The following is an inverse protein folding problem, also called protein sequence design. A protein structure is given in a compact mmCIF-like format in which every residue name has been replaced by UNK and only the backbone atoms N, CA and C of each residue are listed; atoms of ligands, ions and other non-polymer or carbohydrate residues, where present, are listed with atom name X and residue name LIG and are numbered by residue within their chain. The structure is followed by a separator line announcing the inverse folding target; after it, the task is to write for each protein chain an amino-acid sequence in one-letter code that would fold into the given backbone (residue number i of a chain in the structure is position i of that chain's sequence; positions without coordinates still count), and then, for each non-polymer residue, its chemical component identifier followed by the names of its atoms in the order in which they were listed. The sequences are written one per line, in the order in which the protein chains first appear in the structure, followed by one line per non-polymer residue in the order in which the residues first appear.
data_IF_755447199598
#
_entry.id   IF_755447199598
#
_cell.length_a   1.000
_cell.length_b   1.000
_cell.length_c   1.000
_cell.angle_alpha   90.00
_cell.angle_beta   90.00
_cell.angle_gamma   90.00
#
_symmetry.space_group_name_H-M   'P 1'
#
loop_
_entity.id
_entity.type
_entity.pdbx_description
1 polymer ?
#
# COMPACT_ATOMS: atom_id res chain seq x y z
N UNK A 1 19.27 31.34 -3.34
CA UNK A 1 18.30 30.18 -2.99
C UNK A 1 18.43 29.17 -3.83
N UNK A 2 19.37 28.34 -3.11
CA UNK A 2 19.74 27.34 -4.24
C UNK A 2 18.38 25.85 -3.98
N UNK A 3 17.76 26.15 -5.74
CA UNK A 3 16.69 25.16 -6.27
C UNK A 3 17.04 23.76 -5.67
N UNK A 4 16.28 23.32 -4.64
CA UNK A 4 16.48 21.57 -4.93
C UNK A 4 15.17 20.95 -6.27
N UNK A 5 16.27 20.64 -6.76
CA UNK A 5 15.01 19.67 -7.77
C UNK A 5 14.83 18.71 -6.71
N UNK A 6 13.70 18.14 -6.84
CA UNK A 6 13.26 16.37 -5.88
C UNK A 6 13.36 15.72 -7.02
N UNK A 7 14.63 14.55 -6.15
CA UNK A 7 15.14 13.87 -7.07
C UNK A 7 14.90 12.53 -6.93
N UNK A 8 13.56 12.05 -7.18
CA UNK A 8 12.97 10.60 -7.20
C UNK A 8 12.01 10.16 -8.18
N UNK A 9 13.13 9.14 -9.57
CA UNK A 9 12.55 8.35 -10.49
C UNK A 9 13.39 7.17 -9.93
N UNK A 10 12.71 6.00 -9.38
CA UNK A 10 12.84 4.70 -9.20
C UNK A 10 14.42 4.45 -9.48
N UNK A 11 14.57 2.74 -9.12
CA UNK A 11 14.96 1.33 -9.03
C UNK A 11 14.59 0.50 -7.98
N UNK A 12 13.15 0.11 -8.10
CA UNK A 12 12.97 -1.23 -7.52
C UNK A 12 13.32 -2.15 -8.43
N UNK A 13 14.18 -2.08 -9.45
CA UNK A 13 14.88 -3.23 -10.08
C UNK A 13 15.19 -4.10 -8.86
N UNK A 14 14.26 -5.43 -7.85
CA UNK A 14 14.15 -6.57 -7.50
C UNK A 14 13.13 -7.47 -8.12
N UNK A 15 13.69 -8.54 -8.85
CA UNK A 15 13.51 -9.30 -8.95
C UNK A 15 11.98 -9.98 -8.16
N UNK A 16 11.45 -10.29 -9.13
CA UNK A 16 10.15 -11.14 -8.75
C UNK A 16 10.29 -12.40 -7.94
N UNK A 17 11.29 -11.93 -6.72
CA UNK A 17 12.13 -13.13 -6.10
C UNK A 17 11.14 -12.34 -4.08
N UNK A 18 10.10 -12.62 -3.52
CA UNK A 18 9.89 -13.14 -2.43
C UNK A 18 8.40 -12.35 -1.83
N UNK A 19 7.50 -12.68 -2.99
CA UNK A 19 6.23 -12.88 -2.40
C UNK A 19 5.23 -13.28 -2.12
N UNK A 20 6.35 -15.06 -3.00
CA UNK A 20 5.61 -16.21 -2.98
C UNK A 20 6.23 -17.35 -2.30
N UNK A 21 5.03 -17.98 -1.26
CA UNK A 21 5.66 -19.21 -0.43
C UNK A 21 5.90 -20.08 -0.72
N UNK A 22 7.05 -20.51 -0.24
CA UNK A 22 8.04 -22.30 -0.88
C UNK A 22 7.16 -23.05 -1.07
N UNK A 23 6.88 -23.72 -2.23
CA UNK A 23 6.45 -25.09 -2.53
C UNK A 23 7.70 -26.01 -3.05
N UNK A 24 7.32 -27.16 -2.50
CA UNK A 24 8.76 -28.12 -2.92
C UNK A 24 8.15 -28.60 -3.99
N UNK A 25 9.60 -29.21 -4.61
CA UNK A 25 8.95 -30.12 -5.72
C UNK A 25 8.16 -31.25 -5.80
N UNK A 26 7.49 -31.54 -7.36
CA UNK A 26 6.93 -32.45 -7.38
C UNK A 26 6.45 -32.62 -9.38
N UNK A 27 7.66 -33.91 -10.15
CA UNK A 27 7.23 -33.80 -11.13
C UNK A 27 6.07 -34.62 -11.35
N UNK A 28 4.90 -33.96 -12.57
CA UNK A 28 4.27 -35.18 -13.31
C UNK A 28 3.56 -34.39 -14.57
N UNK A 29 3.63 -34.70 -15.57
CA UNK A 29 3.29 -34.68 -17.00
C UNK A 29 2.13 -33.70 -17.54
N UNK A 30 1.76 -33.14 -18.47
CA UNK A 30 1.17 -33.44 -19.53
C UNK A 30 -0.28 -32.36 -19.23
N UNK A 31 -0.06 -30.99 -19.09
CA UNK A 31 -1.29 -29.88 -20.00
C UNK A 31 -0.57 -29.36 -20.77
N UNK A 32 -1.06 -28.84 -22.05
CA UNK A 32 -0.88 -28.16 -22.80
C UNK A 32 -0.51 -26.68 -22.58
N UNK A 33 1.24 -26.70 -21.90
CA UNK A 33 1.12 -24.94 -21.62
C UNK A 33 0.55 -24.35 -22.95
N UNK A 34 0.10 -23.68 -23.02
CA UNK A 34 0.25 -22.17 -23.55
C UNK A 34 0.99 -21.05 -22.84
N UNK A 35 2.13 -21.07 -23.16
CA UNK A 35 3.25 -20.06 -23.31
C UNK A 35 2.84 -18.92 -22.68
N UNK A 36 2.92 -18.47 -21.94
CA UNK A 36 3.15 -17.13 -21.42
C UNK A 36 3.43 -15.50 -22.11
N UNK A 37 2.57 -15.25 -23.06
CA UNK A 37 2.58 -14.37 -23.86
C UNK A 37 2.79 -12.90 -23.31
N UNK A 38 3.40 -12.21 -24.00
CA UNK A 38 2.80 -10.72 -23.48
C UNK A 38 1.78 -10.44 -22.39
N UNK A 39 1.86 -9.22 -21.44
CA UNK A 39 1.01 -8.64 -21.19
C UNK A 39 -0.24 -8.31 -22.21
N UNK A 40 -1.39 -8.78 -21.94
CA UNK A 40 -2.40 -8.29 -22.82
C UNK A 40 -2.97 -7.20 -22.10
N UNK A 41 -2.49 -5.50 -21.78
CA UNK A 41 -2.82 -4.59 -21.19
C UNK A 41 -4.17 -4.51 -21.70
N UNK A 42 -4.69 -4.37 -22.67
CA UNK A 42 -6.22 -4.14 -22.71
C UNK A 42 -7.01 -4.87 -22.12
N UNK A 43 -6.72 -6.38 -21.93
CA UNK A 43 -7.68 -7.13 -21.27
C UNK A 43 -7.34 -7.12 -19.61
N UNK A 44 -6.32 -6.69 -19.33
CA UNK A 44 -6.10 -6.21 -17.85
C UNK A 44 -6.89 -4.85 -17.66
N UNK A 45 -7.12 -4.15 -18.34
CA UNK A 45 -7.48 -3.11 -17.86
C UNK A 45 -9.07 -3.32 -18.15
N UNK A 46 -9.31 -4.23 -18.49
CA UNK A 46 -11.06 -4.26 -18.90
C UNK A 46 -11.46 -5.35 -17.47
N UNK A 47 -10.40 -6.03 -16.98
CA UNK A 47 -10.53 -6.57 -16.24
C UNK A 47 -10.62 -5.71 -14.52
N UNK A 48 -9.50 -4.76 -14.25
CA UNK A 48 -9.32 -3.73 -13.42
C UNK A 48 -10.85 -2.92 -13.41
N UNK A 49 -11.24 -2.68 -14.73
CA UNK A 49 -12.78 -1.31 -14.70
C UNK A 49 -13.78 -2.45 -14.02
N UNK A 50 -13.86 -4.05 -14.76
CA UNK A 50 -14.93 -4.62 -14.25
C UNK A 50 -15.24 -4.95 -12.81
N UNK A 51 -14.18 -5.50 -12.29
CA UNK A 51 -14.14 -5.72 -10.64
C UNK A 51 -13.56 -4.48 -9.44
N UNK A 52 -12.38 -3.62 -10.22
CA UNK A 52 -11.90 -2.69 -9.12
C UNK A 52 -12.46 -1.34 -9.28
N UNK A 53 -13.72 -0.88 -9.65
CA UNK A 53 -13.49 0.31 -9.96
C UNK A 53 -13.01 1.67 -9.25
N UNK A 54 -12.70 0.92 -8.32
CA UNK A 54 -11.66 2.37 -7.41
C UNK A 54 -10.24 2.06 -7.54
N UNK A 55 -9.75 0.91 -8.09
CA UNK A 55 -8.64 0.74 -8.77
C UNK A 55 -8.45 1.69 -9.89
N UNK A 56 -9.57 1.13 -10.68
CA UNK A 56 -9.37 1.98 -12.38
C UNK A 56 -9.67 3.37 -12.27
N UNK A 57 -10.41 3.47 -11.31
CA UNK A 57 -10.55 5.20 -10.77
C UNK A 57 -9.04 5.96 -10.61
N UNK A 58 -7.67 5.22 -9.63
CA UNK A 58 -6.95 5.51 -9.54
C UNK A 58 -5.71 5.27 -10.76
N UNK A 59 -6.00 4.32 -11.57
CA UNK A 59 -5.38 4.33 -12.61
C UNK A 59 -5.72 5.74 -13.68
N UNK A 60 -6.99 6.06 -14.01
CA UNK A 60 -7.36 6.88 -15.09
C UNK A 60 -7.22 7.87 -14.23
N UNK A 61 -7.03 8.53 -13.23
CA UNK A 61 -7.03 9.79 -12.33
C UNK A 61 -5.33 10.35 -12.75
N UNK A 62 -4.56 9.32 -12.19
CA UNK A 62 -3.25 9.60 -12.39
C UNK A 62 -2.84 9.51 -13.91
N UNK A 63 -3.47 8.68 -14.58
CA UNK A 63 -3.14 9.08 -16.46
C UNK A 63 -3.40 10.61 -17.02
N UNK A 64 -4.37 11.02 -16.24
CA UNK A 64 -5.09 12.19 -16.81
C UNK A 64 -5.06 13.46 -16.57
N UNK A 65 -4.25 13.05 -15.20
CA UNK A 65 -3.56 14.18 -14.03
C UNK A 65 -2.56 15.30 -15.15
N UNK A 66 -2.68 16.07 -15.04
CA UNK A 66 -1.06 16.91 -15.67
C UNK A 66 0.33 16.80 -14.92
N UNK A 67 0.79 16.77 -15.85
CA UNK A 67 2.37 16.74 -15.10
C UNK A 67 2.99 18.32 -15.02
N UNK A 68 2.11 19.42 -15.58
CA UNK A 68 2.64 20.94 -15.11
C UNK A 68 1.84 21.59 -14.95
N UNK A 69 2.45 22.23 -13.59
CA UNK A 69 1.74 23.14 -12.75
C UNK A 69 2.52 24.37 -12.07
N UNK A 70 1.06 25.17 -12.10
CA UNK A 70 1.57 26.92 -12.07
C UNK A 70 1.37 27.25 -10.64
N UNK A 71 2.35 27.51 -9.69
CA UNK A 71 2.24 28.26 -8.03
C UNK A 71 2.64 29.85 -8.52
N UNK A 72 2.12 30.73 -8.28
CA UNK A 72 1.93 31.99 -8.79
C UNK A 72 2.98 32.53 -10.14
N UNK A 73 4.07 32.91 -9.80
CA UNK A 73 5.16 33.16 -11.42
C UNK A 73 5.89 31.75 -11.58
N UNK A 74 6.13 30.90 -10.80
CA UNK A 74 6.34 29.91 -11.10
C UNK A 74 5.79 28.28 -11.49
N UNK A 75 6.37 27.70 -12.29
CA UNK A 75 6.12 26.67 -13.44
C UNK A 75 6.51 25.61 -12.45
N UNK A 76 6.11 24.46 -12.10
CA UNK A 76 6.87 23.03 -11.76
C UNK A 76 6.25 21.68 -12.45
N UNK A 77 7.08 21.20 -13.26
CA UNK A 77 6.92 20.02 -14.08
C UNK A 77 7.23 18.38 -13.07
N UNK A 78 6.57 17.65 -12.83
CA UNK A 78 6.38 16.81 -12.37
C UNK A 78 6.52 15.61 -13.69
N UNK A 79 7.58 14.38 -13.73
CA UNK A 79 7.92 13.22 -14.61
C UNK A 79 6.51 12.00 -14.26
N UNK A 80 6.45 11.54 -15.08
CA UNK A 80 5.67 10.45 -15.33
C UNK A 80 6.37 9.12 -14.32
N UNK A 81 5.97 8.95 -13.15
CA UNK A 81 6.28 7.69 -12.94
C UNK A 81 5.06 6.89 -12.42
N UNK A 82 5.72 5.03 -11.94
CA UNK A 82 4.42 4.63 -11.84
C UNK A 82 3.71 4.08 -13.47
N UNK A 83 3.95 4.04 -14.46
CA UNK A 83 3.08 2.83 -15.06
C UNK A 83 2.45 1.79 -15.08
N UNK A 84 1.31 1.52 -14.99
CA UNK A 84 0.53 0.87 -14.93
C UNK A 84 0.76 -0.83 -15.89
N UNK A 85 1.18 -0.26 -16.64
CA UNK A 85 1.51 -1.23 -17.26
C UNK A 85 2.77 -2.18 -17.83
N UNK A 86 4.10 -0.96 -16.80
CA UNK A 86 5.02 -1.61 -15.90
C UNK A 86 5.49 -2.75 -15.18
N UNK A 87 4.46 -2.66 -14.45
CA UNK A 87 3.98 -4.03 -13.62
C UNK A 87 3.53 -5.88 -14.13
N UNK A 88 3.62 -5.33 -15.24
CA UNK A 88 3.10 -6.64 -15.72
C UNK A 88 4.32 -7.45 -16.79
N UNK A 89 4.75 -8.67 -16.27
CA UNK A 89 5.78 -9.48 -17.06
C UNK A 89 4.75 -10.55 -17.88
N UNK A 90 3.89 -10.48 -17.53
CA UNK A 90 2.78 -11.88 -18.17
C UNK A 90 1.50 -12.03 -17.92
N UNK A 91 0.81 -12.29 -18.79
CA UNK A 91 -0.66 -12.83 -19.20
C UNK A 91 -0.96 -13.77 -18.72
N UNK A 92 -0.35 -14.52 -17.59
CA UNK A 92 -0.48 -16.19 -17.34
C UNK A 92 -1.50 -15.80 -15.90
N UNK A 93 -2.81 -16.50 -15.99
CA UNK A 93 -3.61 -16.35 -15.11
C UNK A 93 -3.28 -16.53 -13.83
N UNK A 94 -2.89 -17.39 -12.76
CA UNK A 94 -2.45 -16.88 -11.75
C UNK A 94 -1.55 -15.63 -11.24
N UNK A 95 -1.72 -15.02 -12.20
CA UNK A 95 -0.48 -13.14 -11.72
C UNK A 95 -1.48 -12.27 -12.15
N UNK A 96 -2.57 -12.51 -12.62
CA UNK A 96 -3.94 -11.31 -12.86
C UNK A 96 -4.02 -10.53 -11.71
N UNK A 97 -4.06 -11.14 -10.99
CA UNK A 97 -5.08 -10.40 -9.38
C UNK A 97 -3.23 -9.95 -8.57
N UNK A 98 -2.52 -10.57 -8.46
CA UNK A 98 -1.17 -10.63 -7.88
C UNK A 98 -0.32 -9.18 -9.33
N UNK A 99 -0.33 -9.09 -10.16
CA UNK A 99 -0.29 -7.96 -10.99
C UNK A 99 -1.17 -6.69 -10.71
N UNK A 100 -2.22 -6.90 -11.02
CA UNK A 100 -3.00 -5.68 -11.07
C UNK A 100 -3.25 -5.39 -9.98
N UNK A 101 -3.02 -5.88 -8.92
CA UNK A 101 -3.20 -5.26 -7.43
C UNK A 101 -1.78 -4.56 -7.07
N UNK A 102 -0.88 -5.07 -7.34
CA UNK A 102 0.33 -4.69 -7.57
C UNK A 102 0.67 -3.09 -8.13
N UNK A 103 -0.05 -3.05 -9.48
CA UNK A 103 0.07 -1.91 -10.02
C UNK A 103 -1.19 -1.27 -9.77
N UNK A 104 -1.98 -1.38 -8.96
CA UNK A 104 -2.83 -0.36 -7.97
C UNK A 104 -2.05 0.42 -7.18
N UNK A 105 -1.41 -0.54 -6.54
CA UNK A 105 -0.56 -0.23 -5.18
C UNK A 105 0.47 0.75 -5.68
N UNK A 106 1.08 0.44 -7.11
CA UNK A 106 2.10 1.13 -7.35
C UNK A 106 2.07 2.62 -7.97
N UNK A 107 0.79 2.86 -8.65
CA UNK A 107 0.30 4.12 -9.57
C UNK A 107 -0.55 4.63 -8.33
N UNK A 108 -1.02 4.23 -7.19
CA UNK A 108 -1.22 4.47 -5.91
C UNK A 108 -0.28 6.22 -5.63
N UNK A 109 0.97 5.53 -5.36
CA UNK A 109 2.32 6.21 -5.06
C UNK A 109 2.22 7.46 -6.03
N UNK A 110 2.30 7.31 -7.51
CA UNK A 110 2.15 8.33 -8.29
C UNK A 110 1.25 9.36 -8.04
N UNK A 111 0.03 8.62 -8.46
CA UNK A 111 -0.96 9.61 -8.01
C UNK A 111 -0.81 10.27 -6.81
N UNK A 112 -0.47 9.92 -5.76
CA UNK A 112 -0.68 10.30 -4.19
C UNK A 112 0.08 11.53 -4.42
N UNK A 113 1.53 11.65 -4.75
CA UNK A 113 2.69 12.76 -5.18
C UNK A 113 1.85 13.47 -6.17
N UNK A 114 1.27 13.14 -7.41
CA UNK A 114 1.04 14.18 -8.12
C UNK A 114 -0.52 15.04 -7.61
N UNK A 115 -1.44 14.01 -6.87
CA UNK A 115 -2.48 15.06 -6.04
C UNK A 115 -1.82 15.72 -5.03
N UNK A 116 -0.44 16.15 -4.70
CA UNK A 116 -0.26 17.26 -3.74
C UNK A 116 0.11 18.14 -4.54
N UNK A 117 0.47 18.87 -5.70
CA UNK A 117 0.38 19.29 -6.91
C UNK A 117 -0.58 19.63 -7.15
N UNK A 118 -1.86 19.04 -7.60
CA UNK A 118 -2.97 19.33 -8.05
C UNK A 118 -4.25 19.86 -7.12
N UNK A 119 -3.74 19.67 -5.60
CA UNK A 119 -4.75 20.23 -5.21
C UNK A 119 -4.00 21.44 -4.62
N UNK A 120 -2.54 21.79 -3.98
CA UNK A 120 -2.25 22.99 -4.19
C UNK A 120 -2.59 24.10 -5.37
N UNK A 121 -2.40 23.72 -6.58
CA UNK A 121 -2.60 24.48 -7.30
C UNK A 121 -4.53 24.66 -7.63
N UNK A 122 -5.06 23.92 -7.14
CA UNK A 122 -6.42 24.18 -7.38
C UNK A 122 -6.86 24.95 -5.64
N UNK A 123 -6.22 25.37 -5.10
CA UNK A 123 -6.38 26.11 -3.15
C UNK A 123 -5.59 27.59 -4.06
N UNK A 124 -5.03 27.52 -5.08
CA UNK A 124 -4.53 28.58 -6.00
C UNK A 124 -3.03 28.97 -4.95
N UNK A 125 -2.12 28.10 -4.92
CA UNK A 125 -1.35 28.66 -3.89
C UNK A 125 -0.03 29.05 -4.69
N UNK A 126 0.25 30.01 -4.18
CA UNK A 126 1.27 31.07 -4.90
C UNK A 126 2.60 30.51 -4.65
N UNK A 127 2.79 29.43 -3.71
CA UNK A 127 4.03 28.71 -3.75
C UNK A 127 4.18 27.49 -3.39
N UNK A 128 4.82 26.71 -3.78
CA UNK A 128 4.65 25.00 -3.87
C UNK A 128 5.50 24.46 -2.50
N UNK A 129 4.73 23.67 -1.75
CA UNK A 129 5.40 23.06 -0.98
C UNK A 129 5.78 21.25 -0.50
N UNK A 130 6.04 20.80 -0.11
CA UNK A 130 6.01 19.83 0.43
C UNK A 130 5.03 19.15 0.74
N UNK A 131 4.31 17.98 -0.10
CA UNK A 131 2.74 17.81 0.45
C UNK A 131 2.46 16.85 -0.48
N UNK A 132 1.47 15.92 0.13
CA UNK A 132 1.17 14.61 -1.12
C UNK A 132 -0.62 14.68 -0.80
N UNK A 133 -1.40 14.14 -1.59
CA UNK A 133 -2.63 14.00 -1.70
C UNK A 133 -3.25 12.44 -1.30
N UNK A 134 -3.88 12.50 -0.14
CA UNK A 134 -4.01 10.94 0.20
C UNK A 134 -6.05 11.31 -0.45
N UNK A 135 -6.05 9.42 -0.74
CA UNK A 135 -7.63 9.25 -1.22
C UNK A 135 -7.49 7.85 -0.84
N UNK A 136 -8.96 7.57 -0.02
CA UNK A 136 -9.07 6.41 0.82
C UNK A 136 -10.13 5.67 -0.23
N UNK A 137 -10.47 6.08 -1.62
CA UNK A 137 -11.80 5.41 -2.00
C UNK A 137 -13.16 6.10 -2.12
N UNK A 138 -14.30 5.56 -2.85
CA UNK A 138 -15.47 6.00 -2.80
C UNK A 138 -15.35 7.63 -3.02
N UNK A 139 -16.38 7.91 -2.22
CA UNK A 139 -16.73 9.52 -2.56
C UNK A 139 -16.29 10.50 -1.77
N UNK A 140 -15.03 10.13 -1.43
CA UNK A 140 -14.12 10.75 -0.65
C UNK A 140 -13.15 11.82 -0.97
N UNK A 141 -13.51 13.05 -0.70
CA UNK A 141 -12.28 13.75 -1.52
C UNK A 141 -11.11 13.81 -0.89
N UNK A 142 -9.94 13.83 -1.91
CA UNK A 142 -8.20 13.92 -1.14
C UNK A 142 -8.39 14.76 -0.28
N UNK A 143 -7.61 14.47 0.89
CA UNK A 143 -6.63 15.58 1.72
C UNK A 143 -5.53 15.73 1.00
N UNK A 144 -5.42 17.19 1.04
CA UNK A 144 -3.76 17.86 0.79
C UNK A 144 -3.10 17.55 2.32
N UNK A 145 -2.23 16.57 2.46
CA UNK A 145 -1.36 16.45 3.46
C UNK A 145 0.41 17.65 3.59
N UNK A 146 0.75 18.59 4.06
CA UNK A 146 1.33 19.21 3.80
C UNK A 146 2.56 18.80 5.16
N UNK A 147 3.75 18.74 4.80
CA UNK A 147 4.76 18.13 5.27
C UNK A 147 5.14 19.06 6.61
N UNK A 148 5.51 18.55 7.66
CA UNK A 148 6.31 18.65 8.85
C UNK A 148 7.54 18.26 9.63
N UNK A 149 8.35 18.52 9.93
CA UNK A 149 9.62 17.79 10.14
C UNK A 149 9.42 16.60 10.31
N UNK A 150 10.52 15.71 10.36
CA UNK A 150 10.37 14.06 10.42
C UNK A 150 12.11 13.57 10.64
N UNK A 151 11.69 12.60 10.69
CA UNK A 151 12.90 11.60 10.93
C UNK A 151 12.70 10.12 9.81
N UNK A 152 14.21 9.83 9.65
CA UNK A 152 13.76 7.97 9.13
C UNK A 152 13.10 7.21 9.76
N UNK A 153 12.49 6.28 9.16
CA UNK A 153 11.34 5.47 10.04
C UNK A 153 12.96 4.41 10.45
N UNK A 154 14.08 4.31 10.17
CA UNK A 154 15.02 3.58 10.78
C UNK A 154 15.78 3.97 12.19
N UNK A 155 15.35 5.08 12.86
CA UNK A 155 15.73 5.39 13.72
C UNK A 155 14.91 5.12 15.06
N UNK A 156 13.52 4.79 14.67
CA UNK A 156 12.84 3.91 15.85
C UNK A 156 13.19 2.02 16.05
N UNK A 157 14.27 2.06 15.22
CA UNK A 157 14.58 0.18 15.12
C UNK A 157 15.12 0.35 16.68
N UNK A 158 15.78 1.23 17.22
CA UNK A 158 16.68 0.83 18.59
C UNK A 158 15.07 0.76 19.58
N UNK A 159 14.26 1.01 19.32
CA UNK A 159 12.57 0.96 20.14
C UNK A 159 11.43 0.05 20.15
N UNK A 160 11.58 -0.32 18.64
CA UNK A 160 11.14 -1.13 17.83
C UNK A 160 10.34 -2.57 18.81
N UNK A 161 9.13 -2.92 19.48
CA UNK A 161 9.30 -4.12 19.78
C UNK A 161 9.37 -5.34 19.13
N UNK A 162 10.73 -6.30 20.08
CA UNK A 162 11.40 -7.10 19.45
C UNK A 162 10.47 -8.36 18.86
N UNK A 163 9.45 -8.30 19.57
CA UNK A 163 8.38 -9.31 19.48
C UNK A 163 7.90 -9.07 17.98
N UNK A 164 7.84 -7.86 17.45
CA UNK A 164 7.12 -7.43 15.86
C UNK A 164 8.01 -7.32 15.08
N UNK A 165 9.19 -7.26 15.14
CA UNK A 165 10.54 -7.01 14.28
C UNK A 165 10.61 -7.92 13.34
N UNK A 166 9.78 -9.37 13.54
CA UNK A 166 10.46 -10.74 12.49
C UNK A 166 8.83 -10.58 11.56
N UNK A 167 8.36 -9.52 11.67
CA UNK A 167 7.34 -9.40 9.92
C UNK A 167 7.65 -9.40 8.84
N UNK A 168 7.28 -9.75 7.91
CA UNK A 168 7.82 -9.47 6.70
C UNK A 168 8.05 -7.90 6.12
N UNK A 169 7.28 -7.26 6.62
CA UNK A 169 7.59 -5.53 6.05
C UNK A 169 8.66 -5.17 7.33
N UNK A 170 8.77 -5.55 8.29
CA UNK A 170 9.67 -4.82 9.17
C UNK A 170 11.15 -4.03 8.52
N UNK A 171 11.51 -5.27 7.62
CA UNK A 171 12.94 -4.78 7.27
C UNK A 171 13.13 -4.29 6.24
N UNK A 172 12.29 -4.33 4.75
CA UNK A 172 12.06 -2.91 3.77
C UNK A 172 11.54 -1.76 4.40
N UNK A 173 10.41 -1.27 5.47
CA UNK A 173 10.27 0.03 6.07
C UNK A 173 10.45 0.44 6.89
N UNK A 174 11.37 0.21 7.75
CA UNK A 174 11.84 0.30 9.08
C UNK A 174 13.36 0.01 9.23
N UNK A 175 14.05 -1.42 9.22
CA UNK A 175 15.44 -1.60 9.56
C UNK A 175 15.54 -3.21 9.41
N UNK A 176 16.56 -3.21 8.50
CA UNK A 176 17.62 -2.60 7.58
C UNK A 176 16.93 -2.35 6.11
N UNK A 177 16.30 -0.73 6.08
CA UNK A 177 15.73 -0.18 4.98
C UNK A 177 17.41 0.45 4.25
N UNK A 178 16.46 0.56 2.73
CA UNK A 178 17.72 1.38 2.18
C UNK A 178 17.58 2.82 2.02
N UNK A 179 18.23 4.18 2.20
CA UNK A 179 18.40 5.30 2.47
C UNK A 179 17.02 6.09 1.32
N UNK A 180 16.81 5.36 0.49
CA UNK A 180 15.93 5.89 -0.83
C UNK A 180 14.39 5.16 -0.65
N UNK A 181 14.16 4.78 0.39
CA UNK A 181 12.99 4.46 0.42
C UNK A 181 12.22 5.58 0.95
N UNK A 182 10.60 6.03 0.66
CA UNK A 182 9.72 6.79 1.36
C UNK A 182 9.92 7.24 2.37
N UNK A 183 9.95 5.87 3.27
CA UNK A 183 9.82 5.76 4.42
C UNK A 183 11.24 6.54 5.71
N UNK A 184 11.94 6.75 4.62
CA UNK A 184 13.51 6.66 5.36
C UNK A 184 13.75 8.58 5.01
N UNK A 185 12.95 8.73 3.84
CA UNK A 185 13.02 10.23 3.28
C UNK A 185 11.84 11.09 4.36
N UNK A 186 10.53 10.59 3.86
CA UNK A 186 9.52 11.10 4.32
C UNK A 186 9.31 11.10 5.59
N UNK A 187 9.76 9.85 6.46
CA UNK A 187 9.59 9.62 7.46
C UNK A 187 8.16 8.66 7.82
N UNK A 188 6.85 9.67 9.04
CA UNK A 188 5.49 9.10 8.98
C UNK A 188 5.21 9.39 7.90
N UNK A 189 5.16 10.26 7.08
CA UNK A 189 4.63 10.64 5.78
C UNK A 189 4.47 9.50 4.68
N UNK A 190 5.77 9.00 4.53
CA UNK A 190 6.21 7.91 3.74
C UNK A 190 5.44 6.45 4.28
N UNK A 191 5.12 6.75 5.62
CA UNK A 191 4.22 5.32 6.20
C UNK A 191 2.81 5.60 5.79
N UNK A 192 2.33 6.92 5.69
CA UNK A 192 0.83 6.65 5.56
C UNK A 192 0.82 6.16 4.47
N UNK A 193 1.65 6.40 3.17
CA UNK A 193 1.95 6.65 1.84
C UNK A 193 1.24 5.35 1.62
N UNK A 194 2.68 4.41 2.23
CA UNK A 194 2.63 2.78 1.89
C UNK A 194 1.75 2.52 2.46
N UNK A 195 0.90 2.61 3.88
CA UNK A 195 -0.45 2.10 4.25
C UNK A 195 -1.45 2.78 3.52
N UNK A 196 -1.53 3.66 2.84
CA UNK A 196 -2.25 3.51 2.20
C UNK A 196 -2.36 3.52 0.57
N UNK A 197 -1.52 2.76 0.27
CA UNK A 197 -1.28 2.30 -1.16
C UNK A 197 -1.19 0.73 -1.07
N UNK A 198 -1.08 0.15 -0.13
CA UNK A 198 -1.38 -1.62 0.45
C UNK A 198 -2.78 -1.14 0.86
N UNK A 199 -3.55 -0.40 0.97
CA UNK A 199 -5.06 -0.20 1.08
C UNK A 199 -5.71 -0.81 0.08
N UNK A 200 -5.46 0.09 -1.04
CA UNK A 200 -5.68 0.04 -2.47
C UNK A 200 -5.63 -1.21 -3.46
N UNK A 201 -4.32 -1.84 -3.12
CA UNK A 201 -4.01 -3.02 -3.37
C UNK A 201 -4.77 -3.96 -2.86
N UNK A 202 -5.11 -4.37 -1.34
CA UNK A 202 -5.63 -5.20 -0.85
C UNK A 202 -7.21 -4.97 -1.33
N UNK A 203 -7.77 -4.01 -1.65
CA UNK A 203 -9.06 -3.69 -1.55
C UNK A 203 -9.30 -4.18 -3.33
N UNK A 204 -8.09 -4.27 -4.28
CA UNK A 204 -8.32 -4.99 -5.50
C UNK A 204 -8.49 -6.07 -5.17
N UNK A 205 -7.44 -6.55 -4.22
CA UNK A 205 -7.19 -8.22 -3.89
C UNK A 205 -8.94 -8.43 -3.87
N UNK A 206 -9.49 -8.66 -2.94
CA UNK A 206 -11.11 -8.34 -2.49
C UNK A 206 -12.20 -8.04 -3.78
N UNK A 207 -11.83 -6.73 -4.49
CA UNK A 207 -12.97 -6.80 -5.64
C UNK A 207 -12.87 -8.08 -6.26
N UNK A 208 -11.62 -8.59 -6.83
CA UNK A 208 -11.39 -9.58 -7.52
C UNK A 208 -12.25 -10.80 -7.55
N UNK A 209 -12.71 -11.30 -5.84
CA UNK A 209 -13.23 -12.08 -5.70
C UNK A 209 -14.03 -12.70 -7.05
N UNK A 210 -15.31 -12.04 -7.38
CA UNK A 210 -15.97 -12.86 -8.20
C UNK A 210 -15.34 -13.27 -9.64
N UNK A 211 -14.06 -12.53 -9.95
CA UNK A 211 -13.42 -13.55 -11.37
C UNK A 211 -12.74 -14.63 -10.90
N UNK A 212 -12.67 -14.30 -9.47
CA UNK A 212 -11.25 -16.01 -9.02
C UNK A 212 -11.84 -17.31 -8.86
N UNK A 213 -13.75 -16.79 -8.60
CA UNK A 213 -14.47 -17.67 -8.36
C UNK A 213 -15.24 -17.92 -9.38
N UNK A 214 -15.35 -17.66 -10.62
CA UNK A 214 -16.78 -17.67 -11.60
C UNK A 214 -15.52 -17.93 -13.27
N UNK A 215 -14.28 -16.90 -13.08
CA UNK A 215 -13.87 -17.23 -14.04
C UNK A 215 -12.48 -16.99 -14.44
N UNK A 216 -11.69 -17.25 -13.25
CA UNK A 216 -10.39 -17.55 -13.73
C UNK A 216 -10.36 -18.82 -13.76
N UNK A 217 -9.44 -19.62 -14.74
CA UNK A 217 -8.94 -20.62 -14.73
C UNK A 217 -8.81 -21.73 -13.03
N UNK A 218 -9.16 -22.92 -13.20
CA UNK A 218 -9.37 -23.59 -12.25
C UNK A 218 -8.25 -24.62 -11.79
N UNK A 219 -6.81 -23.72 -12.12
CA UNK A 219 -5.51 -24.14 -11.72
C UNK A 219 -5.39 -23.76 -10.16
N UNK A 220 -4.48 -25.03 -9.35
CA UNK A 220 -4.20 -24.72 -8.03
C UNK A 220 -3.27 -23.58 -7.96
N UNK A 221 -1.99 -23.41 -9.10
CA UNK A 221 -1.38 -22.29 -8.55
C UNK A 221 -1.99 -20.53 -8.53
N UNK A 222 -3.47 -20.06 -9.24
CA UNK A 222 -4.36 -19.17 -9.19
C UNK A 222 -4.78 -19.08 -8.01
N UNK A 223 -5.21 -19.98 -7.43
CA UNK A 223 -5.76 -20.17 -5.82
C UNK A 223 -4.53 -20.01 -4.66
N UNK A 224 -3.55 -20.69 -5.28
CA UNK A 224 -2.33 -20.59 -4.26
C UNK A 224 -1.85 -18.77 -4.34
N UNK A 225 -2.09 -18.14 -5.26
CA UNK A 225 -1.42 -17.39 -4.92
C UNK A 225 -2.49 -15.93 -4.56
N UNK A 226 -3.81 -16.55 -4.97
CA UNK A 226 -5.06 -15.15 -4.72
C UNK A 226 -5.04 -15.63 -3.36
N UNK A 227 -4.94 -16.55 -2.78
CA UNK A 227 -4.65 -16.80 -1.17
C UNK A 227 -4.02 -16.08 -0.43
N UNK A 228 -2.61 -16.22 -1.07
CA UNK A 228 -1.38 -15.47 -0.48
C UNK A 228 -1.41 -13.97 -0.62
N UNK A 229 -2.09 -13.14 -1.87
CA UNK A 229 -2.30 -12.00 -1.76
C UNK A 229 -3.39 -11.41 -0.59
N UNK A 230 -3.93 -12.53 -0.57
CA UNK A 230 -5.49 -12.18 0.22
C UNK A 230 -5.39 -12.44 1.82
N UNK A 231 -4.34 -13.19 2.52
CA UNK A 231 -3.87 -13.36 3.41
C UNK A 231 -2.95 -12.10 3.36
N UNK A 232 -2.16 -11.09 3.16
CA UNK A 232 -1.51 -10.12 3.21
C UNK A 232 -2.15 -8.91 3.38
N UNK A 233 -3.11 -8.81 3.41
CA UNK A 233 -4.00 -7.65 3.87
C UNK A 233 -3.84 -7.21 4.79
N UNK A 234 -4.40 -8.59 6.42
CA UNK A 234 -4.39 -8.71 7.52
C UNK A 234 -2.53 -7.80 8.01
N UNK A 235 -2.08 -8.06 7.20
CA UNK A 235 -0.09 -8.32 7.55
C UNK A 235 -0.34 -6.94 7.29
N UNK A 236 -0.17 -6.27 6.14
CA UNK A 236 -0.33 -4.88 5.95
C UNK A 236 -0.75 -3.88 6.62
N UNK A 237 -2.20 -4.19 6.89
CA UNK A 237 -2.60 -3.45 7.68
C UNK A 237 -2.05 -3.35 9.31
N UNK A 238 -1.98 -4.05 9.60
CA UNK A 238 -1.33 -4.19 11.30
C UNK A 238 0.19 -3.65 11.35
N UNK A 239 0.79 -4.39 10.75
CA UNK A 239 2.39 -3.74 10.31
C UNK A 239 2.37 -2.32 10.30
N UNK A 240 2.15 -1.56 9.07
CA UNK A 240 2.16 -0.31 8.76
C UNK A 240 1.51 0.61 9.78
N UNK A 241 0.06 0.27 10.64
CA UNK A 241 -0.33 0.91 11.78
C UNK A 241 0.46 1.16 12.57
N UNK A 242 1.29 -0.06 13.12
CA UNK A 242 2.14 -0.30 14.50
C UNK A 242 3.10 0.43 14.23
N UNK A 243 4.06 1.07 12.73
CA UNK A 243 4.88 1.24 12.44
C UNK A 243 4.70 2.49 12.66
N UNK A 244 3.27 3.24 11.98
CA UNK A 244 2.63 4.73 12.46
C UNK A 244 3.19 4.73 13.56
N UNK A 245 2.28 4.34 14.56
CA UNK A 245 1.55 4.44 16.17
C UNK A 245 3.41 4.47 16.95
N UNK A 246 4.30 3.61 16.34
CA UNK A 246 5.32 3.47 16.99
C UNK A 246 6.53 4.44 16.56
N UNK A 247 6.13 4.97 15.50
CA UNK A 247 6.84 6.71 15.04
C UNK A 247 6.27 7.64 16.09
N UNK A 248 5.00 7.60 16.18
CA UNK A 248 4.45 8.98 17.23
C UNK A 248 5.14 8.60 18.76
N UNK A 249 5.08 7.29 19.29
CA UNK A 249 5.15 7.12 20.40
C UNK A 249 6.43 7.58 20.45
N UNK A 250 7.86 7.01 19.59
CA UNK A 250 9.15 7.54 19.80
C UNK A 250 9.36 8.92 19.30
N UNK A 251 8.51 9.57 18.58
CA UNK A 251 8.76 11.15 18.31
C UNK A 251 8.67 11.91 20.01
N UNK A 252 7.42 11.33 20.32
CA UNK A 252 7.03 11.89 21.69
C UNK A 252 8.58 11.56 22.71
N UNK A 253 8.70 10.57 22.73
CA UNK A 253 9.99 10.71 23.63
C UNK A 253 11.24 10.77 22.89
N UNK A 254 11.43 11.12 22.10
CA UNK A 254 12.41 11.61 21.59
C UNK A 254 13.17 12.71 20.54
N UNK A 255 12.36 12.71 19.90
CA UNK A 255 11.93 14.04 18.92
C UNK A 255 10.72 14.96 19.15
N UNK A 256 10.19 15.51 20.38
CA UNK A 256 9.22 16.16 20.74
C UNK A 256 8.86 17.64 20.13
N UNK A 257 9.80 17.67 19.43
CA UNK A 257 9.54 19.26 18.28
C UNK A 257 8.89 17.99 16.92
N UNK A 258 9.34 17.15 16.45
CA UNK A 258 8.55 16.54 15.80
C UNK A 258 7.30 16.22 15.78
N UNK A 259 6.96 15.72 16.92
CA UNK A 259 5.60 14.93 17.55
C UNK A 259 4.70 15.96 17.76
N UNK A 260 5.12 17.37 18.04
CA UNK A 260 4.32 18.33 18.14
C UNK A 260 3.77 18.86 17.14
N UNK A 261 4.80 18.73 15.65
CA UNK A 261 4.26 19.21 14.38
C UNK A 261 3.51 18.03 14.26
N UNK A 262 3.61 17.04 13.92
CA UNK A 262 2.79 16.00 13.35
C UNK A 262 0.99 15.68 13.94
N UNK A 263 1.35 16.20 15.18
CA UNK A 263 0.01 16.30 15.78
C UNK A 263 -0.33 17.48 16.22
N UNK A 264 -0.16 18.45 15.82
CA UNK A 264 -0.56 20.14 15.14
C UNK A 264 -1.43 19.57 13.36
N UNK A 265 -0.76 18.67 13.06
CA UNK A 265 -1.13 18.49 11.92
C UNK A 265 -2.11 18.12 11.27
N UNK A 266 -3.46 18.94 11.40
CA UNK A 266 -4.74 18.19 11.41
C UNK A 266 -5.01 17.51 9.96
N UNK A 267 -4.06 18.11 8.43
CA UNK A 267 -4.22 17.04 7.93
C UNK A 267 -3.87 15.53 7.92
N UNK A 268 -2.70 15.44 8.55
CA UNK A 268 -2.20 14.52 8.86
C UNK A 268 -2.84 13.53 9.47
N UNK A 269 -3.68 13.85 10.30
CA UNK A 269 -4.33 13.30 11.24
C UNK A 269 -5.55 13.07 10.65
N UNK A 270 -6.62 14.14 10.14
CA UNK A 270 -7.32 13.15 8.73
C UNK A 270 -7.11 12.47 7.90
N UNK A 271 -6.57 12.41 7.50
CA UNK A 271 -5.66 11.42 6.32
C UNK A 271 -4.94 10.19 6.90
N UNK A 272 -4.84 10.04 7.99
CA UNK A 272 -4.32 8.81 8.86
C UNK A 272 -5.68 8.10 9.45
N UNK A 273 -6.87 9.09 9.82
CA UNK A 273 -7.89 8.49 10.39
C UNK A 273 -9.16 7.92 9.34
N UNK A 274 -9.18 8.59 7.73
CA UNK A 274 -9.51 7.75 7.01
C UNK A 274 -8.88 6.88 6.70
N UNK A 275 -7.56 6.71 5.93
CA UNK A 275 -6.91 5.32 6.13
C UNK A 275 -7.53 4.55 6.90
N UNK A 276 -7.52 4.46 8.14
CA UNK A 276 -7.56 3.31 9.44
C UNK A 276 -8.99 3.02 9.18
N UNK A 277 -9.66 3.96 8.94
CA UNK A 277 -11.48 3.42 8.96
C UNK A 277 -11.85 3.16 7.60
N UNK A 278 -10.84 3.09 6.40
CA UNK A 278 -11.28 2.60 5.30
C UNK A 278 -10.05 0.83 5.35
N UNK A 279 -9.55 0.79 6.24
CA UNK A 279 -9.25 -0.37 6.37
C UNK A 279 -9.99 -1.41 7.39
N UNK A 280 -10.30 -0.42 7.92
CA UNK A 280 -11.27 -1.41 9.14
C UNK A 280 -12.58 -1.55 8.21
N UNK A 281 -13.23 -1.33 7.48
CA UNK A 281 -14.12 -1.45 6.11
C UNK A 281 -13.67 -3.04 5.79
N UNK A 282 -12.48 -2.55 5.14
CA UNK A 282 -11.58 -3.68 3.70
C UNK A 282 -11.29 -5.05 4.75
N UNK A 283 -11.13 -4.79 6.02
CA UNK A 283 -11.21 -6.23 7.20
C UNK A 283 -12.35 -6.39 7.27
N UNK A 284 -13.24 -5.84 7.54
CA UNK A 284 -14.61 -6.68 7.64
C UNK A 284 -14.96 -7.43 6.27
N UNK A 285 -15.20 -7.06 4.93
CA UNK A 285 -15.68 -7.24 3.89
C UNK A 285 -14.32 -8.78 3.77
N UNK A 286 -13.15 -8.14 4.24
CA UNK A 286 -12.03 -9.54 3.66
C UNK A 286 -12.35 -11.16 4.53
N UNK A 287 -12.82 -10.46 6.08
CA UNK A 287 -13.49 -11.68 6.92
C UNK A 287 -14.59 -11.81 6.29
N UNK A 288 -15.49 -11.46 6.08
CA UNK A 288 -16.79 -12.22 5.19
C UNK A 288 -16.03 -12.62 4.47
N UNK A 289 -15.48 -12.88 3.17
CA UNK A 289 -14.79 -13.24 2.31
C UNK A 289 -14.03 -14.32 2.94
N UNK A 290 -13.36 -14.61 3.75
CA UNK A 290 -12.36 -15.45 3.93
C UNK A 290 -13.15 -16.81 4.06
N UNK A 291 -14.15 -17.21 5.06
CA UNK A 291 -14.50 -18.89 4.44
C UNK A 291 -14.97 -19.29 3.15
N UNK A 292 -15.46 -18.50 2.59
CA UNK A 292 -15.55 -18.78 0.88
C UNK A 292 -14.07 -19.40 -0.08
N UNK A 293 -13.03 -18.13 0.50
CA UNK A 293 -11.35 -18.27 -0.40
C UNK A 293 -10.94 -19.66 0.17
N UNK A 294 -11.40 -20.08 1.77
CA UNK A 294 -10.33 -21.31 1.96
C UNK A 294 -11.20 -22.37 1.38
N UNK A 295 -12.71 -22.12 1.74
CA UNK A 295 -13.51 -23.28 1.19
C UNK A 295 -12.87 -23.60 -0.57
N UNK A 296 -12.76 -22.26 -0.99
CA UNK A 296 -12.27 -22.63 -2.95
C UNK A 296 -11.01 -23.17 -2.94
N UNK A 297 -9.84 -22.47 -1.83
CA UNK A 297 -9.21 -22.90 -1.92
C UNK A 297 -8.64 -24.36 -1.83
N UNK A 298 -9.01 -24.87 -0.76
CA UNK A 298 -9.24 -26.82 -0.42
C UNK A 298 -9.77 -27.56 -1.62
N UNK A 299 -10.88 -26.82 -2.13
CA UNK A 299 -11.44 -27.62 -3.31
C UNK A 299 -10.18 -27.96 -4.23
N UNK A 300 -9.68 -26.93 -4.66
CA UNK A 300 -8.47 -26.46 -5.93
C UNK A 300 -7.26 -27.28 -5.28
N UNK A 301 -7.16 -27.88 -4.11
CA UNK A 301 -6.17 -28.52 -3.83
C UNK A 301 -5.15 -27.20 -3.45
N UNK A 302 -5.36 -26.34 -3.23
CA UNK A 302 -4.23 -25.04 -3.09
C UNK A 302 -4.09 -24.95 -1.24
N UNK A 303 -3.95 -25.82 -1.08
CA UNK A 303 -3.30 -25.81 0.40
C UNK A 303 -4.60 -25.99 1.88
N UNK A 304 -4.31 -26.08 3.01
CA UNK A 304 -4.88 -26.27 4.09
C UNK A 304 -6.35 -25.53 4.27
N UNK A 305 -6.79 -25.64 5.51
CA UNK A 305 -8.50 -25.62 5.69
C UNK A 305 -8.61 -23.87 6.14
N UNK A 306 -7.27 -23.08 6.42
CA UNK A 306 -6.78 -22.12 7.54
C UNK A 306 -6.32 -21.21 6.92
N UNK A 307 -5.63 -20.03 7.61
CA UNK A 307 -4.63 -19.30 6.84
C UNK A 307 -3.76 -19.45 7.67
N UNK A 308 -2.19 -19.04 7.05
CA UNK A 308 -1.29 -19.50 8.02
C UNK A 308 -0.73 -17.73 7.77
N UNK A 309 -1.06 -17.14 9.09
CA UNK A 309 -0.58 -15.66 9.10
C UNK A 309 1.05 -15.96 9.67
N UNK A 310 2.39 -15.32 9.20
CA UNK A 310 3.33 -14.78 9.88
C UNK A 310 3.29 -14.74 11.06
N UNK A 311 4.39 -15.58 12.07
CA UNK A 311 4.02 -16.36 13.09
C UNK A 311 4.35 -14.87 14.39
N UNK A 312 4.91 -13.71 13.83
CA UNK A 312 4.92 -12.53 14.79
C UNK A 312 3.75 -11.78 14.61
N UNK A 313 2.58 -12.08 13.47
CA UNK A 313 1.66 -11.18 13.88
C UNK A 313 1.09 -11.17 14.43
N UNK A 314 0.59 -12.22 15.58
CA UNK A 314 -0.21 -12.11 16.91
C UNK A 314 0.59 -10.96 17.70
N UNK A 315 1.49 -10.90 17.70
CA UNK A 315 2.63 -9.81 18.12
C UNK A 315 2.62 -8.46 18.29
N UNK A 316 2.10 -8.36 16.97
CA UNK A 316 1.99 -7.01 16.50
C UNK A 316 0.50 -6.73 16.82
N UNK A 317 -0.41 -7.56 16.59
CA UNK A 317 -2.15 -7.36 16.57
C UNK A 317 -2.03 -7.48 18.53
N UNK A 318 -1.30 -7.79 19.26
CA UNK A 318 -1.06 -7.49 20.78
C UNK A 318 -0.75 -6.29 21.29
N UNK A 319 0.30 -5.74 20.48
CA UNK A 319 0.91 -4.93 20.54
C UNK A 319 0.06 -3.32 19.80
N UNK A 320 -0.79 -3.46 19.16
CA UNK A 320 -1.42 -2.66 19.04
C UNK A 320 -2.69 -2.42 20.15
N UNK A 321 -3.28 -3.49 20.84
CA UNK A 321 -4.14 -3.54 21.52
C UNK A 321 -3.62 -3.58 23.35
N UNK A 322 -2.30 -2.58 23.29
CA UNK A 322 -1.89 -2.41 24.39
C UNK A 322 -0.91 -0.92 24.65
N UNK A 323 -0.78 -0.13 25.83
CA UNK A 323 -0.04 0.60 25.87
C UNK A 323 1.30 0.39 25.01
N UNK A 324 2.27 1.11 24.59
CA UNK A 324 1.14 2.96 24.61
C UNK A 324 0.63 3.04 23.31
N UNK A 325 0.43 1.96 22.39
CA UNK A 325 -0.32 2.25 20.53
C UNK A 325 -1.45 2.07 20.99
N UNK A 326 -2.50 1.96 22.22
CA UNK A 326 -3.98 2.00 21.92
C UNK A 326 -4.12 3.57 22.60
N UNK A 327 -3.36 4.11 23.55
CA UNK A 327 -3.55 5.65 23.89
C UNK A 327 -3.00 6.38 22.50
N UNK A 328 -1.97 6.29 21.78
CA UNK A 328 -1.64 6.97 20.90
C UNK A 328 -2.71 7.17 20.01
N UNK A 329 -3.45 6.04 19.20
CA UNK A 329 -4.26 5.77 18.52
C UNK A 329 -5.59 6.89 18.86
N UNK A 330 -5.68 6.82 20.01
CA UNK A 330 -6.78 7.77 20.68
C UNK A 330 -7.02 8.91 20.85
N UNK A 331 -5.14 9.53 20.92
CA UNK A 331 -4.88 10.53 21.04
C UNK A 331 -5.08 11.02 19.35
N UNK A 332 -4.58 10.36 18.31
CA UNK A 332 -4.96 10.74 16.65
C UNK A 332 -5.96 11.13 16.50
N UNK A 333 -6.93 10.30 16.74
CA UNK A 333 -8.69 10.32 16.66
C UNK A 333 -9.11 11.34 17.68
N UNK A 334 -8.39 11.79 18.99
CA UNK A 334 -9.37 12.75 19.99
C UNK A 334 -9.37 14.30 18.85
N UNK A 335 -10.58 15.06 18.29
CA UNK A 335 -10.64 15.92 17.41
C UNK A 335 -9.72 17.39 18.11
N UNK A 336 -9.29 17.88 17.44
CA UNK A 336 -8.53 19.29 18.43
C UNK A 336 -9.44 19.76 18.75
#
# INVERSE_FOLDING_TARGET
MKRRIPRWVMLLLFSSLGCGGASSGGTHRGVEERAAGEPDMAAMRALLERYSPTGMWIVRTYEAMPTTFVFGKTTSTVSSSGDFASYFDSSAPERVVDDISTGVHEVYHALSFRLGYQLQAEAKATELVDAEGHYVGGNASPTLVRYTAVFPAREMDATFPADARATFRYSTYVSPSTERQGTQQDGVFGLLDEWTAYLHGGRTVVDFWPWVRDEAPRTREVYVKYRSRFQGIWESHGEFKLFILHYLVHARERRPDVYRGLMSNESFRRAFIAADDAWTALLASAAALEPSVVALAADRGAGNTTFHRDDAFPAVQARLASEPYWAMLAELRRGP
#
